data_IF_299638853037
#
_entry.id   IF_299638853037
#
_cell.length_a   1.000
_cell.length_b   1.000
_cell.length_c   1.000
_cell.angle_alpha   90.00
_cell.angle_beta   90.00
_cell.angle_gamma   90.00
#
_symmetry.space_group_name_H-M   'P 1'
#
loop_
_entity.id
_entity.type
_entity.pdbx_description
1 polymer ?
#
# COMPACT_ATOMS: atom_id res chain seq x y z
N UNK A 1 -5.54 -9.64 -3.85
CA UNK A 1 -5.26 -10.77 -4.65
C UNK A 1 -5.28 -10.34 -6.33
N UNK A 2 -4.78 -10.57 -7.38
CA UNK A 2 -4.91 -10.31 -9.04
C UNK A 2 -4.24 -11.41 -9.56
N UNK A 3 -4.57 -11.70 -10.99
CA UNK A 3 -4.47 -12.37 -11.84
C UNK A 3 -2.74 -12.18 -12.58
N UNK A 4 -2.07 -13.06 -12.92
CA UNK A 4 -0.87 -12.81 -13.46
C UNK A 4 -1.18 -12.06 -14.88
N UNK A 5 -0.04 -11.21 -14.90
CA UNK A 5 -0.29 -10.09 -16.38
C UNK A 5 -0.85 -8.94 -16.18
N UNK A 6 -1.63 -8.47 -14.88
CA UNK A 6 -1.71 -7.58 -14.58
C UNK A 6 -0.70 -6.52 -14.81
N UNK A 7 -0.95 -5.06 -15.03
CA UNK A 7 -0.04 -4.21 -14.87
C UNK A 7 -0.63 -3.55 -13.55
N UNK A 8 0.26 -2.22 -13.19
CA UNK A 8 -0.14 -1.60 -12.37
C UNK A 8 -1.59 -0.67 -12.58
N UNK A 9 -1.81 0.12 -13.65
CA UNK A 9 -2.97 0.12 -14.25
C UNK A 9 -4.14 -0.12 -13.21
N UNK A 10 -4.11 -1.50 -13.86
CA UNK A 10 -5.39 -2.90 -13.31
C UNK A 10 -5.59 -2.29 -11.76
N UNK A 11 -5.45 -1.75 -11.13
CA UNK A 11 -4.89 -2.21 -9.44
C UNK A 11 -4.91 -0.53 -9.27
N UNK A 12 -4.70 0.11 -9.81
CA UNK A 12 -4.36 2.16 -9.47
C UNK A 12 -6.00 2.43 -9.07
N UNK A 13 -6.96 1.96 -9.55
CA UNK A 13 -8.46 2.08 -9.49
C UNK A 13 -8.63 1.69 -7.96
N UNK A 14 -8.15 0.76 -7.60
CA UNK A 14 -8.62 0.05 -5.79
C UNK A 14 -8.38 1.06 -5.15
N UNK A 15 -7.31 1.85 -5.18
CA UNK A 15 -6.69 3.18 -4.48
C UNK A 15 -7.43 4.06 -4.50
N UNK A 16 -7.87 4.48 -5.82
CA UNK A 16 -8.76 5.70 -5.41
C UNK A 16 -10.56 5.79 -5.90
N UNK A 17 -10.89 4.42 -5.79
CA UNK A 17 -12.49 4.46 -5.54
C UNK A 17 -12.88 5.04 -4.58
N UNK A 18 -12.59 5.17 -3.23
CA UNK A 18 -12.87 5.82 -2.06
C UNK A 18 -12.96 7.60 -2.25
N UNK A 19 -11.81 7.51 -2.67
CA UNK A 19 -11.72 8.98 -3.35
C UNK A 19 -12.61 10.38 -4.25
N UNK A 20 -12.45 8.66 -5.24
CA UNK A 20 -13.29 9.20 -6.42
C UNK A 20 -14.94 8.91 -6.20
N UNK A 21 -15.46 8.87 -5.72
CA UNK A 21 -16.44 8.41 -4.91
C UNK A 21 -17.15 9.53 -4.40
N UNK A 22 -15.89 10.43 -3.86
CA UNK A 22 -15.98 11.70 -3.23
C UNK A 22 -16.04 12.98 -4.10
N UNK A 23 -15.73 12.63 -5.31
CA UNK A 23 -15.07 13.56 -6.68
C UNK A 23 -14.28 14.30 -6.09
N UNK A 24 -13.11 13.63 -5.82
CA UNK A 24 -11.50 14.13 -5.72
C UNK A 24 -10.64 13.49 -6.09
N UNK A 25 -9.41 14.02 -6.34
CA UNK A 25 -8.58 13.10 -6.71
C UNK A 25 -6.95 13.59 -6.15
N UNK A 26 -6.13 12.57 -6.37
CA UNK A 26 -4.81 12.88 -6.39
C UNK A 26 -3.63 13.02 -7.52
N UNK A 27 -2.90 13.98 -7.69
CA UNK A 27 -2.27 14.20 -8.99
C UNK A 27 -1.24 13.70 -9.50
N UNK A 28 -1.18 12.62 -8.74
CA UNK A 28 0.59 11.52 -8.86
C UNK A 28 -0.26 10.38 -8.94
N UNK A 29 1.08 9.25 -9.38
CA UNK A 29 0.36 7.72 -9.18
C UNK A 29 0.23 7.23 -8.03
N UNK A 30 -0.74 6.17 -7.81
CA UNK A 30 -0.73 5.98 -6.68
C UNK A 30 0.74 5.14 -5.96
N UNK A 31 1.62 4.46 -7.11
CA UNK A 31 3.08 4.36 -6.47
C UNK A 31 4.06 3.82 -7.97
N UNK A 32 5.35 3.68 -7.30
CA UNK A 32 6.18 3.49 -8.02
C UNK A 32 6.93 2.32 -7.85
N UNK A 33 8.20 1.86 -8.42
CA UNK A 33 9.06 0.81 -8.35
C UNK A 33 9.86 1.65 -7.61
N UNK A 34 10.70 0.40 -6.90
CA UNK A 34 11.60 0.55 -6.02
C UNK A 34 13.12 0.09 -6.39
N UNK A 35 14.06 0.53 -6.55
CA UNK A 35 15.83 -0.04 -6.82
C UNK A 35 16.15 -0.58 -5.40
N UNK A 36 16.89 -1.52 -5.23
CA UNK A 36 17.53 -2.32 -4.56
C UNK A 36 19.03 -1.50 -4.72
N UNK A 37 19.23 -0.83 -3.16
CA UNK A 37 20.45 -0.11 -3.32
C UNK A 37 20.78 0.75 -4.69
N UNK A 38 19.60 1.35 -5.75
CA UNK A 38 19.29 2.16 -6.53
C UNK A 38 18.69 2.82 -6.59
N UNK A 39 17.50 3.69 -7.03
CA UNK A 39 16.81 4.85 -7.30
C UNK A 39 15.50 4.30 -6.77
N UNK A 40 15.27 5.58 -5.43
CA UNK A 40 13.93 5.37 -5.57
C UNK A 40 12.97 5.37 -6.16
N UNK A 41 12.77 6.31 -7.21
CA UNK A 41 11.79 5.69 -8.18
C UNK A 41 12.13 4.77 -9.54
N UNK A 42 11.76 3.46 -9.88
CA UNK A 42 12.56 2.73 -10.59
C UNK A 42 11.55 2.37 -11.41
N UNK A 43 11.98 2.33 -12.81
CA UNK A 43 10.99 1.38 -13.64
C UNK A 43 11.12 0.19 -13.81
N UNK A 44 10.56 -0.78 -14.27
CA UNK A 44 9.28 -0.90 -14.89
C UNK A 44 7.87 -0.62 -14.55
N UNK A 45 7.51 -1.09 -13.15
CA UNK A 45 6.47 -1.29 -12.81
C UNK A 45 6.09 0.03 -11.66
N UNK A 46 4.76 0.69 -11.55
CA UNK A 46 4.18 1.27 -11.22
C UNK A 46 2.41 1.11 -11.19
N UNK A 47 1.94 1.63 -10.33
CA UNK A 47 0.75 2.27 -9.77
C UNK A 47 -0.24 3.62 -10.63
N UNK A 48 -0.51 3.29 -11.88
CA UNK A 48 -0.99 4.51 -12.27
C UNK A 48 -2.58 4.57 -12.91
N UNK A 49 -3.62 5.06 -12.94
CA UNK A 49 -4.73 4.89 -13.52
C UNK A 49 -4.83 5.21 -15.28
N UNK A 50 -3.72 6.15 -15.53
CA UNK A 50 -3.40 6.26 -17.14
C UNK A 50 -1.91 5.77 -17.52
N UNK A 51 -1.56 5.21 -18.78
CA UNK A 51 -0.49 4.98 -19.18
C UNK A 51 0.45 6.87 -19.52
N UNK A 52 1.33 6.92 -18.90
CA UNK A 52 2.00 8.12 -19.37
C UNK A 52 3.44 7.10 -20.14
N UNK A 53 3.38 7.37 -21.35
CA UNK A 53 4.58 6.53 -22.12
C UNK A 53 5.64 6.90 -21.64
N UNK A 54 6.08 7.90 -21.52
CA UNK A 54 7.45 8.43 -20.55
C UNK A 54 7.62 8.01 -19.57
N UNK A 55 6.89 7.67 -18.52
CA UNK A 55 7.30 6.97 -17.77
C UNK A 55 7.76 5.56 -17.69
N UNK A 56 7.24 5.03 -18.70
CA UNK A 56 7.85 3.53 -18.56
C UNK A 56 7.47 2.58 -17.58
N UNK A 57 6.62 2.59 -16.43
CA UNK A 57 5.76 2.19 -15.22
C UNK A 57 5.11 1.14 -15.72
N UNK A 58 4.57 0.80 -16.54
CA UNK A 58 3.34 -0.04 -17.26
C UNK A 58 3.66 -1.62 -17.08
N UNK A 59 4.92 -2.23 -16.66
CA UNK A 59 5.09 -3.23 -17.34
C UNK A 59 4.15 -4.39 -16.27
N UNK A 60 4.39 -5.61 -16.45
CA UNK A 60 3.95 -6.53 -16.14
C UNK A 60 3.99 -6.91 -14.15
N UNK A 61 3.20 -6.62 -13.34
CA UNK A 61 3.70 -7.37 -12.28
C UNK A 61 4.28 -8.83 -11.73
N UNK A 62 5.54 -8.54 -11.43
CA UNK A 62 6.78 -9.72 -11.52
C UNK A 62 6.74 -10.05 -9.99
N UNK A 63 6.83 -11.48 -9.76
CA UNK A 63 7.42 -11.87 -8.17
C UNK A 63 8.51 -11.50 -8.01
N UNK A 64 8.41 -10.77 -6.77
CA UNK A 64 9.93 -9.79 -6.00
C UNK A 64 10.37 -8.42 -6.37
N UNK A 65 9.30 -7.89 -7.38
CA UNK A 65 9.32 -6.46 -7.76
C UNK A 65 8.38 -5.65 -6.68
N UNK A 66 9.56 -5.06 -6.63
CA UNK A 66 8.54 -3.55 -4.77
C UNK A 66 8.50 -2.49 -5.52
N UNK A 67 6.97 -2.23 -5.38
CA UNK A 67 6.63 -1.30 -5.44
C UNK A 67 5.77 -0.34 -4.26
N UNK A 68 5.52 1.20 -4.07
CA UNK A 68 5.13 2.14 -3.55
C UNK A 68 3.38 1.77 -3.83
N UNK A 69 2.56 2.00 -2.57
CA UNK A 69 1.34 2.17 -2.15
C UNK A 69 1.08 3.46 -1.07
N UNK A 70 0.60 4.35 -1.89
CA UNK A 70 0.79 5.77 -1.56
C UNK A 70 0.32 6.98 -1.71
N UNK A 71 -1.27 6.59 -1.54
CA UNK A 71 -2.48 6.96 -1.82
C UNK A 71 -2.20 8.62 -0.93
N UNK A 72 -2.64 9.27 -1.38
CA UNK A 72 -3.18 10.75 -0.79
C UNK A 72 -3.90 11.97 -1.03
N UNK A 73 -4.47 12.61 -0.25
CA UNK A 73 -5.07 13.74 -0.25
C UNK A 73 -4.75 14.67 0.37
N UNK A 74 -4.68 16.46 -0.96
CA UNK A 74 -4.25 17.19 -0.52
C UNK A 74 -5.30 18.57 -0.83
N UNK A 75 -5.31 19.72 0.09
CA UNK A 75 -6.62 20.66 0.28
C UNK A 75 -5.82 21.42 0.55
N UNK A 76 -5.28 22.72 -0.63
CA UNK A 76 -5.00 23.93 -0.83
C UNK A 76 -5.86 24.76 0.06
N UNK A 77 -4.32 25.13 0.46
CA UNK A 77 -4.16 26.06 2.17
C UNK A 77 -5.08 25.46 3.64
N UNK A 78 -5.24 24.27 3.50
CA UNK A 78 -5.49 23.51 4.56
C UNK A 78 -4.82 22.63 5.21
N UNK A 79 -4.41 21.53 4.59
CA UNK A 79 -3.43 19.83 4.92
C UNK A 79 -3.76 19.15 4.03
N UNK A 80 -2.66 17.89 4.12
CA UNK A 80 -2.28 16.99 3.09
C UNK A 80 -2.40 15.94 3.84
N UNK A 81 -2.55 14.86 3.41
CA UNK A 81 -2.79 13.00 3.81
C UNK A 81 -1.39 12.28 3.33
N UNK A 82 -0.81 11.67 3.15
CA UNK A 82 -0.22 10.88 2.08
C UNK A 82 0.08 9.25 3.63
N UNK A 83 -0.69 8.28 2.87
CA UNK A 83 0.01 6.59 3.62
C UNK A 83 1.04 5.92 2.75
N UNK A 84 1.83 5.55 3.17
CA UNK A 84 2.85 4.72 2.08
C UNK A 84 3.82 4.13 2.44
N UNK A 85 3.46 2.80 1.87
CA UNK A 85 4.09 1.69 1.95
C UNK A 85 4.98 1.27 1.20
N UNK A 86 5.74 0.49 1.03
CA UNK A 86 6.56 -0.61 0.34
C UNK A 86 5.67 -1.89 0.48
N UNK A 87 5.64 -2.42 -1.05
CA UNK A 87 4.90 -3.89 -1.26
C UNK A 87 6.12 -4.80 -1.78
N UNK A 88 6.00 -6.03 -1.93
CA UNK A 88 6.47 -6.76 -2.55
C UNK A 88 5.48 -7.81 -2.89
N UNK A 89 5.94 -7.71 -4.44
CA UNK A 89 4.97 -9.03 -5.23
C UNK A 89 5.03 -10.31 -5.19
N UNK A 90 4.09 -11.33 -4.94
CA UNK A 90 4.05 -12.31 -4.70
C UNK A 90 3.71 -13.14 -5.12
N UNK A 91 3.77 -15.07 -6.01
CA UNK A 91 3.24 -15.80 -5.92
C UNK A 91 2.09 -16.19 -5.01
N UNK A 92 0.67 -16.49 -4.92
CA UNK A 92 -0.65 -16.76 -4.41
C UNK A 92 -0.63 -17.96 -4.85
N UNK A 93 -1.72 -18.60 -4.77
CA UNK A 93 -2.37 -19.87 -5.47
C UNK A 93 -2.11 -19.94 -7.12
N UNK A 94 -2.08 -20.97 -7.67
CA UNK A 94 -2.41 -21.36 -8.63
C UNK A 94 -3.64 -22.11 -8.94
N UNK A 95 -4.66 -22.06 -9.97
CA UNK A 95 -5.22 -22.99 -10.14
C UNK A 95 -6.08 -22.86 -11.60
N UNK A 96 -7.01 -23.45 -12.34
CA UNK A 96 -7.08 -23.62 -13.17
C UNK A 96 -7.67 -22.32 -14.14
N UNK A 97 -7.40 -20.60 -13.31
CA UNK A 97 -7.78 -19.92 -13.70
C UNK A 97 -6.27 -19.08 -13.97
N UNK A 98 -5.97 -19.61 -13.49
CA UNK A 98 -4.25 -19.35 -14.24
C UNK A 98 -3.16 -19.12 -12.47
N UNK A 99 -2.32 -18.07 -12.73
CA UNK A 99 -1.59 -18.35 -11.02
C UNK A 99 -1.98 -16.67 -10.87
N UNK A 100 -2.74 -16.75 -9.26
CA UNK A 100 -2.54 -15.81 -8.58
C UNK A 100 -1.84 -14.74 -7.96
N UNK A 101 -1.80 -13.63 -7.63
CA UNK A 101 -0.32 -12.67 -7.54
C UNK A 101 -1.26 -12.03 -6.10
N UNK A 102 -0.50 -11.79 -5.29
CA UNK A 102 -0.54 -11.11 -3.79
C UNK A 102 0.77 -10.08 -3.56
N UNK A 103 0.44 -9.26 -2.99
CA UNK A 103 1.28 -8.01 -2.42
C UNK A 103 1.54 -8.58 -0.77
N UNK A 104 2.82 -8.41 -0.23
CA UNK A 104 2.88 -8.35 1.11
C UNK A 104 3.70 -7.13 1.57
N UNK A 105 4.00 -6.45 2.53
CA UNK A 105 4.32 -5.48 3.30
C UNK A 105 5.51 -5.75 3.45
N UNK A 106 6.44 -4.48 3.11
CA UNK A 106 7.95 -4.47 3.65
C UNK A 106 7.89 -3.48 4.02
N UNK A 107 7.46 -2.04 3.96
CA UNK A 107 6.96 -1.55 5.00
C UNK A 107 6.72 -1.87 6.61
N UNK A 108 7.38 -1.79 8.17
CA UNK A 108 6.36 -1.60 9.55
C UNK A 108 6.58 -0.71 9.92
N UNK A 109 5.69 0.11 10.04
CA UNK A 109 5.26 1.05 10.52
C UNK A 109 3.70 1.20 10.76
N UNK A 110 3.33 1.77 12.36
CA UNK A 110 1.85 1.86 12.85
C UNK A 110 1.20 2.91 11.96
N UNK A 111 0.51 3.02 11.33
CA UNK A 111 -0.73 3.71 10.33
C UNK A 111 -1.16 4.43 11.96
N UNK A 112 -1.17 5.79 12.23
CA UNK A 112 -1.88 6.36 13.22
C UNK A 112 -3.64 6.68 13.21
N UNK A 113 -4.16 5.91 13.82
CA UNK A 113 -5.02 5.54 14.79
C UNK A 113 -5.95 7.32 14.54
N UNK A 114 -5.63 7.85 15.29
CA UNK A 114 -5.79 9.36 15.65
C UNK A 114 -6.58 9.92 14.23
N UNK A 115 -6.12 9.37 12.84
CA UNK A 115 -6.46 10.34 11.93
C UNK A 115 -7.79 8.96 11.40
N UNK A 116 -8.24 8.08 11.88
CA UNK A 116 -9.04 7.20 11.25
C UNK A 116 -10.14 7.28 12.01
N UNK A 117 -11.28 7.33 11.06
CA UNK A 117 -13.05 6.96 11.51
C UNK A 117 -13.35 5.67 11.22
N UNK A 118 -13.16 4.99 12.25
CA UNK A 118 -13.67 3.72 11.92
C UNK A 118 -15.31 3.41 11.03
N UNK A 119 -16.00 4.87 11.17
CA UNK A 119 -17.58 4.49 10.67
C UNK A 119 -17.46 4.66 9.03
N UNK A 120 -16.76 5.00 8.65
CA UNK A 120 -16.27 5.03 6.95
C UNK A 120 -15.39 3.93 7.10
N UNK A 121 -15.05 2.74 7.64
CA UNK A 121 -14.59 1.66 7.31
C UNK A 121 -15.13 0.24 7.07
N UNK A 122 -15.10 -0.72 6.28
CA UNK A 122 -16.12 -1.97 6.15
C UNK A 122 -15.71 -2.52 7.10
N UNK A 123 -16.06 -3.88 7.94
CA UNK A 123 -15.21 -4.58 9.03
C UNK A 123 -14.23 -5.81 8.34
N UNK A 124 -14.06 -5.71 6.95
CA UNK A 124 -12.93 -5.85 5.99
C UNK A 124 -11.58 -5.47 6.26
N UNK A 125 -12.41 -4.37 6.05
CA UNK A 125 -10.78 -3.07 6.04
C UNK A 125 -10.36 -2.39 7.49
N UNK A 126 -11.30 -2.94 8.64
CA UNK A 126 -10.85 -2.51 10.06
C UNK A 126 -9.94 -3.69 10.38
N UNK A 127 -10.40 -5.52 10.00
CA UNK A 127 -9.68 -6.31 10.18
C UNK A 127 -8.33 -6.70 9.77
N UNK A 128 -8.20 -5.75 8.09
CA UNK A 128 -6.85 -5.75 7.56
C UNK A 128 -5.94 -5.02 8.08
N UNK A 129 -6.67 -3.44 8.81
CA UNK A 129 -6.16 -2.68 9.67
C UNK A 129 -4.70 -3.28 10.59
N UNK A 130 -5.97 -3.89 11.84
CA UNK A 130 -5.72 -4.71 12.49
C UNK A 130 -5.07 -5.95 12.70
N UNK A 131 -4.91 -6.61 11.11
CA UNK A 131 -3.94 -8.10 11.16
C UNK A 131 -2.76 -7.03 10.94
N UNK A 132 -2.74 -6.23 10.17
CA UNK A 132 -1.40 -5.00 9.92
C UNK A 132 -0.80 -4.70 11.04
N UNK A 133 -1.45 -4.38 12.23
CA UNK A 133 -0.73 -3.60 13.19
C UNK A 133 -0.55 -4.46 14.09
N UNK A 134 -0.70 -5.66 14.54
CA UNK A 134 -0.54 -6.92 14.74
C UNK A 134 0.81 -7.38 14.35
N UNK A 135 0.95 -7.23 13.12
CA UNK A 135 2.25 -7.84 12.03
C UNK A 135 3.26 -6.91 12.46
N UNK A 136 3.09 -5.35 12.29
CA UNK A 136 3.90 -4.62 12.68
C UNK A 136 4.75 -4.40 13.77
N UNK A 137 3.72 -4.72 15.61
CA UNK A 137 3.94 -5.14 16.65
C UNK A 137 4.80 -6.16 16.56
N UNK A 138 4.36 -6.90 16.31
CA UNK A 138 5.57 -8.39 16.26
C UNK A 138 7.14 -8.27 15.87
N UNK A 139 6.59 -8.07 14.46
CA UNK A 139 8.16 -7.48 13.73
C UNK A 139 9.10 -6.79 14.59
N UNK A 140 8.19 -5.95 14.93
CA UNK A 140 9.49 -4.89 15.51
C UNK A 140 9.90 -4.79 17.02
N UNK A 141 9.08 -6.06 17.58
CA UNK A 141 8.92 -6.72 19.26
C UNK A 141 10.83 -6.68 19.48
N UNK A 142 11.53 -7.78 18.88
CA UNK A 142 12.56 -7.85 19.17
C UNK A 142 13.84 -6.64 19.42
N UNK A 143 13.74 -5.75 18.81
CA UNK A 143 14.35 -4.55 18.54
C UNK A 143 14.13 -3.16 19.19
N UNK A 144 12.99 -3.07 19.94
CA UNK A 144 12.42 -2.41 21.04
C UNK A 144 12.93 -2.27 22.67
N UNK A 145 13.23 -1.30 22.95
CA UNK A 145 12.84 -1.57 24.84
C UNK A 145 11.59 -1.68 25.13
N UNK A 146 11.32 -1.75 26.25
CA UNK A 146 9.84 -1.80 27.15
C UNK A 146 9.37 -0.77 26.93
N UNK A 147 9.56 0.38 27.42
CA UNK A 147 9.18 1.31 26.82
C UNK A 147 8.62 1.78 25.62
N UNK A 148 9.15 1.57 24.72
CA UNK A 148 9.11 1.12 23.12
C UNK A 148 7.64 0.21 22.77
N UNK A 149 7.97 -0.62 23.67
CA UNK A 149 6.93 -1.54 23.23
C UNK A 149 5.50 -1.50 23.68
N UNK A 150 5.43 -0.97 24.95
CA UNK A 150 3.96 -0.52 25.49
C UNK A 150 3.73 0.77 24.75
N UNK A 151 4.60 1.52 23.62
CA UNK A 151 3.87 2.60 23.05
C UNK A 151 3.42 2.21 21.68
N UNK A 152 4.47 1.21 21.55
CA UNK A 152 3.84 0.44 19.88
C UNK A 152 2.64 0.10 19.84
N UNK A 153 2.51 -0.99 21.27
CA UNK A 153 1.40 -1.79 21.55
C UNK A 153 -0.12 -0.84 21.63
N UNK A 154 0.08 0.70 22.38
CA UNK A 154 -0.84 1.41 22.21
C UNK A 154 -1.58 1.73 20.52
N UNK A 155 -0.63 2.04 19.72
CA UNK A 155 -0.63 2.91 18.60
C UNK A 155 -1.04 1.69 17.60
N UNK A 156 -0.98 -0.03 17.66
CA UNK A 156 -1.15 -0.74 16.90
C UNK A 156 -2.50 -1.49 17.62
N UNK A 157 -3.18 -0.92 18.52
CA UNK A 157 -4.24 -1.73 19.60
C UNK A 157 -5.30 -2.06 18.16
N UNK A 158 -6.59 -2.68 18.22
CA UNK A 158 -7.47 -3.27 17.35
C UNK A 158 -8.49 -2.27 17.53
N UNK A 159 -8.72 -1.72 16.05
CA UNK A 159 -10.71 -1.13 16.32
C UNK A 159 -11.64 -1.38 16.02
#
# INVERSE_FOLDING_TARGET
>A
RFLYGCIGMNLDILARGPIWDLDLDYKCGTGHGIGYLLNVHEAPNGFRWKIVPERRDSAILEEGMVTTDEPGIYIEGSHGIRTENELICRKGVKNADGQFMYFEPVTYAPIDLDGIDPQYMTAKERQTLNDYHAMVYGKLFDYLTDEERDWLKEYTRAI
#
